data_IF_515014001086
#
_entry.id   IF_515014001086
#
_cell.length_a   1.000
_cell.length_b   1.000
_cell.length_c   1.000
_cell.angle_alpha   90.00
_cell.angle_beta   90.00
_cell.angle_gamma   90.00
#
_symmetry.space_group_name_H-M   'P 1'
#
loop_
_entity.id
_entity.type
_entity.pdbx_description
1 polymer ?
#
# COMPACT_ATOMS: atom_id res chain seq x y z
N UNK A 1 31.49 19.14 -29.76
CA UNK A 1 31.10 20.13 -28.91
C UNK A 1 30.56 19.54 -27.03
N UNK A 2 31.25 19.65 -26.04
CA UNK A 2 31.96 21.23 -25.37
C UNK A 2 32.91 20.09 -25.15
N UNK A 3 34.55 20.39 -25.02
CA UNK A 3 35.51 20.40 -24.42
C UNK A 3 36.26 20.51 -23.21
N UNK A 4 36.99 20.00 -22.72
CA UNK A 4 38.36 20.77 -21.42
C UNK A 4 37.21 21.35 -20.45
N UNK A 5 37.65 21.14 -19.08
CA UNK A 5 39.28 21.63 -18.52
C UNK A 5 39.16 20.93 -17.02
N UNK A 6 40.34 20.23 -17.43
CA UNK A 6 40.82 19.80 -16.39
C UNK A 6 41.62 21.29 -15.88
N UNK A 7 41.20 21.83 -14.56
CA UNK A 7 42.74 22.65 -13.94
C UNK A 7 43.07 22.13 -12.63
N UNK A 8 44.61 22.33 -12.85
CA UNK A 8 45.82 22.52 -12.02
C UNK A 8 45.50 23.16 -10.72
N UNK A 9 45.46 22.45 -9.78
CA UNK A 9 46.17 23.03 -8.31
C UNK A 9 47.48 24.09 -8.64
N UNK A 10 47.35 25.07 -8.08
CA UNK A 10 48.96 25.99 -8.20
C UNK A 10 49.01 26.27 -6.81
N UNK A 11 49.73 26.13 -6.41
CA UNK A 11 49.85 26.01 -4.21
C UNK A 11 49.95 27.89 -4.23
N UNK A 12 48.74 28.36 -3.32
CA UNK A 12 48.86 29.38 -3.15
C UNK A 12 50.40 29.62 -1.83
N UNK A 13 51.10 30.41 -1.62
CA UNK A 13 51.95 30.78 -0.46
C UNK A 13 51.94 31.29 0.37
N UNK A 14 51.86 30.26 1.88
CA UNK A 14 51.59 30.81 3.10
C UNK A 14 51.52 32.25 3.29
N UNK A 15 50.97 32.78 3.61
CA UNK A 15 50.81 34.08 4.19
C UNK A 15 51.26 33.76 5.88
N UNK A 16 52.11 33.87 6.60
CA UNK A 16 52.55 34.04 8.12
C UNK A 16 51.14 34.71 8.98
N UNK A 17 50.40 34.25 9.82
CA UNK A 17 49.37 35.27 10.37
C UNK A 17 50.43 35.57 11.65
N UNK A 18 50.37 37.13 12.19
CA UNK A 18 51.15 37.23 13.25
C UNK A 18 50.84 36.71 14.76
N UNK A 19 52.11 36.48 15.66
CA UNK A 19 52.57 35.92 16.40
C UNK A 19 51.06 36.50 17.84
N UNK A 20 50.76 35.77 18.67
CA UNK A 20 50.39 35.77 19.68
C UNK A 20 50.54 36.31 20.71
N UNK A 21 49.67 37.42 21.01
CA UNK A 21 49.46 38.16 22.49
C UNK A 21 49.04 37.01 23.02
N UNK A 22 49.45 36.99 24.70
CA UNK A 22 49.29 36.20 25.67
C UNK A 22 47.88 36.64 26.14
N UNK A 23 46.92 36.15 25.51
CA UNK A 23 46.13 37.13 26.52
C UNK A 23 45.13 36.43 27.38
N UNK A 24 45.39 36.53 28.66
CA UNK A 24 45.10 35.99 29.93
C UNK A 24 44.08 34.90 30.19
N UNK A 25 44.05 33.48 30.07
CA UNK A 25 43.28 32.54 30.24
C UNK A 25 42.33 32.78 31.40
N UNK A 26 40.84 33.56 31.06
CA UNK A 26 39.86 33.56 31.89
C UNK A 26 38.92 32.06 32.17
N UNK A 27 39.25 31.77 33.22
CA UNK A 27 38.85 30.75 33.95
C UNK A 27 37.10 30.19 33.23
N UNK A 28 37.01 29.85 32.80
CA UNK A 28 35.75 29.39 32.29
C UNK A 28 35.15 28.82 33.37
N UNK A 29 33.74 29.11 33.58
CA UNK A 29 33.69 28.71 35.10
C UNK A 29 33.01 26.69 34.34
N UNK A 30 33.66 26.22 35.80
CA UNK A 30 33.40 25.03 35.73
C UNK A 30 32.08 24.47 34.80
N UNK A 31 32.08 23.93 33.68
CA UNK A 31 30.44 23.21 33.36
C UNK A 31 30.26 21.97 34.87
N UNK A 32 28.83 22.45 34.66
CA UNK A 32 28.01 21.75 35.84
C UNK A 32 28.04 20.28 35.10
N UNK A 33 27.85 19.26 36.29
CA UNK A 33 28.60 17.80 35.65
C UNK A 33 26.80 17.79 35.50
N UNK A 34 25.93 18.26 35.80
CA UNK A 34 24.33 17.68 35.73
C UNK A 34 24.11 17.99 33.61
N UNK A 35 25.23 19.28 33.11
CA UNK A 35 25.24 19.52 31.54
C UNK A 35 25.48 18.67 31.04
N UNK A 36 26.75 18.19 31.72
CA UNK A 36 28.14 17.26 31.17
C UNK A 36 27.11 16.09 30.47
N UNK A 37 26.51 15.06 31.45
CA UNK A 37 25.81 13.76 31.63
C UNK A 37 24.62 13.95 30.42
N UNK A 38 23.46 15.40 30.72
CA UNK A 38 22.54 15.69 29.79
C UNK A 38 23.18 15.36 28.07
N UNK A 39 23.97 16.38 27.69
CA UNK A 39 25.00 16.05 26.68
C UNK A 39 25.56 14.64 25.84
N UNK A 40 26.32 14.23 27.14
CA UNK A 40 26.34 12.40 26.80
C UNK A 40 24.72 11.84 26.65
N UNK A 41 24.18 11.67 26.89
CA UNK A 41 22.56 10.95 26.91
C UNK A 41 21.73 11.26 25.60
N UNK A 42 22.23 13.16 25.44
CA UNK A 42 21.35 13.91 24.11
C UNK A 42 21.93 13.15 22.95
N UNK A 43 23.54 12.83 22.83
CA UNK A 43 24.21 12.06 22.15
C UNK A 43 23.97 10.58 21.48
N UNK A 44 23.70 10.08 22.65
CA UNK A 44 23.47 8.43 22.79
C UNK A 44 22.24 8.34 22.37
N UNK A 45 21.26 8.92 22.50
CA UNK A 45 20.09 9.64 21.52
C UNK A 45 20.14 9.33 20.38
N UNK A 46 21.04 10.12 19.88
CA UNK A 46 21.02 10.52 18.55
C UNK A 46 21.96 9.63 17.93
N UNK A 47 22.54 9.24 18.47
CA UNK A 47 22.90 7.47 18.01
C UNK A 47 22.63 6.52 17.84
N UNK A 48 21.40 6.43 18.60
CA UNK A 48 20.65 5.15 19.29
C UNK A 48 19.16 5.57 17.62
N UNK A 49 18.79 6.73 17.45
CA UNK A 49 17.89 7.20 16.86
C UNK A 49 18.47 7.11 15.24
N UNK A 50 19.63 7.52 14.73
CA UNK A 50 20.45 6.83 13.71
C UNK A 50 20.70 5.66 13.22
N UNK A 51 20.63 4.52 14.56
CA UNK A 51 21.08 3.44 14.16
C UNK A 51 19.25 2.85 13.79
N UNK A 52 18.73 3.43 14.99
CA UNK A 52 17.08 2.96 14.15
C UNK A 52 16.67 3.22 12.82
N UNK A 53 17.39 4.80 12.48
CA UNK A 53 16.47 5.27 10.78
C UNK A 53 17.62 4.03 10.00
N UNK A 54 18.69 4.21 10.21
CA UNK A 54 19.46 3.23 9.26
C UNK A 54 18.84 1.78 8.92
N UNK A 55 18.64 0.95 10.52
CA UNK A 55 18.00 -0.17 10.22
C UNK A 55 16.90 0.17 9.28
N UNK A 56 15.84 0.54 9.82
CA UNK A 56 14.87 1.07 9.18
C UNK A 56 14.73 1.28 7.77
N UNK A 57 15.42 1.70 7.03
CA UNK A 57 15.79 2.14 5.59
C UNK A 57 16.53 0.87 5.06
N UNK A 58 17.64 -0.13 5.47
CA UNK A 58 17.43 -0.83 5.26
C UNK A 58 16.45 -2.02 4.91
N UNK A 59 15.37 -2.10 5.66
CA UNK A 59 13.97 -2.84 6.38
C UNK A 59 13.11 -2.46 5.06
N UNK A 60 13.15 -1.34 4.59
CA UNK A 60 12.19 -0.64 3.76
C UNK A 60 12.65 -0.79 1.96
N UNK A 61 13.93 -0.77 2.29
CA UNK A 61 14.27 -1.29 0.71
C UNK A 61 14.18 -2.93 0.62
N UNK A 62 14.37 -3.26 1.16
CA UNK A 62 14.34 -5.07 1.15
C UNK A 62 12.97 -5.46 0.86
N UNK A 63 11.97 -4.71 1.73
CA UNK A 63 10.78 -4.56 1.56
C UNK A 63 9.86 -4.52 0.18
N UNK A 64 10.66 -3.21 -0.52
CA UNK A 64 10.20 -2.73 -1.43
C UNK A 64 10.88 -3.53 -3.14
N UNK A 65 12.42 -4.04 -2.73
CA UNK A 65 12.27 -5.08 -3.59
C UNK A 65 11.50 -7.09 -3.87
N UNK A 66 10.95 -6.88 -2.51
CA UNK A 66 10.30 -8.19 -2.72
C UNK A 66 9.07 -7.68 -2.65
N UNK A 67 8.19 -6.40 -2.70
CA UNK A 67 6.81 -6.37 -3.24
C UNK A 67 7.00 -6.00 -4.54
N UNK A 68 7.97 -5.40 -5.50
CA UNK A 68 7.99 -5.60 -6.95
C UNK A 68 8.39 -6.74 -7.35
N UNK A 69 9.17 -7.85 -6.78
CA UNK A 69 9.28 -9.53 -7.57
C UNK A 69 7.85 -9.91 -7.39
N UNK A 70 7.56 -9.62 -6.26
CA UNK A 70 5.63 -9.70 -5.77
C UNK A 70 5.44 -9.52 -7.38
N UNK A 71 4.69 -8.70 -7.35
CA UNK A 71 3.76 -7.45 -8.17
C UNK A 71 4.27 -8.28 -9.83
N UNK A 72 5.20 -8.81 -10.22
CA UNK A 72 5.87 -9.13 -11.39
C UNK A 72 5.33 -10.32 -11.56
N UNK A 73 5.33 -11.08 -10.56
CA UNK A 73 4.81 -12.39 -10.41
C UNK A 73 3.25 -12.68 -10.85
N UNK A 74 2.51 -11.85 -9.69
CA UNK A 74 0.96 -11.67 -10.23
C UNK A 74 1.00 -11.12 -10.92
N UNK A 75 1.15 -10.20 -12.24
CA UNK A 75 0.95 -9.96 -13.62
C UNK A 75 1.37 -11.19 -14.47
N UNK A 76 2.31 -11.93 -14.18
CA UNK A 76 2.89 -13.13 -15.49
C UNK A 76 1.58 -13.94 -14.90
N UNK A 77 1.00 -14.35 -13.51
CA UNK A 77 0.17 -15.34 -13.26
C UNK A 77 -1.40 -14.94 -14.35
N UNK A 78 -1.52 -13.90 -13.92
CA UNK A 78 -3.08 -13.27 -14.25
C UNK A 78 -3.00 -13.13 -16.08
N UNK A 79 -2.11 -12.88 -16.32
CA UNK A 79 -1.95 -13.05 -18.07
C UNK A 79 -1.97 -14.68 -18.64
N UNK A 80 -0.84 -15.49 -18.01
CA UNK A 80 -1.38 -16.99 -17.93
C UNK A 80 -2.54 -17.68 -17.58
N UNK A 81 -3.08 -17.59 -16.75
CA UNK A 81 -4.74 -17.57 -16.65
C UNK A 81 -5.33 -17.32 -17.79
N UNK A 82 -5.81 -15.86 -18.36
CA UNK A 82 -5.91 -15.69 -19.43
C UNK A 82 -5.93 -16.24 -20.19
N UNK A 83 -4.52 -16.57 -20.78
CA UNK A 83 -4.45 -17.38 -22.16
C UNK A 83 -5.07 -19.10 -21.94
N UNK A 84 -4.87 -19.28 -20.61
CA UNK A 84 -4.82 -20.82 -20.54
C UNK A 84 -6.32 -20.94 -20.91
N UNK A 85 -7.08 -20.50 -20.36
CA UNK A 85 -9.00 -20.22 -20.86
C UNK A 85 -8.92 -19.81 -21.89
N UNK A 86 -8.48 -19.22 -23.00
CA UNK A 86 -8.62 -18.85 -24.40
C UNK A 86 -7.95 -20.29 -24.78
N UNK A 87 -6.86 -20.62 -24.63
CA UNK A 87 -6.46 -22.42 -25.59
C UNK A 87 -7.25 -23.41 -24.90
N UNK A 88 -7.70 -23.92 -23.80
CA UNK A 88 -8.68 -24.71 -23.72
C UNK A 88 -10.12 -24.29 -24.44
N UNK A 89 -10.69 -23.31 -24.30
CA UNK A 89 -11.64 -22.99 -25.07
C UNK A 89 -11.95 -23.27 -26.63
N UNK A 90 -10.24 -22.82 -27.44
CA UNK A 90 -9.74 -22.64 -28.72
C UNK A 90 -10.00 -24.51 -28.81
N UNK A 91 -8.74 -25.39 -27.99
CA UNK A 91 -9.11 -26.84 -28.13
C UNK A 91 -10.35 -27.89 -27.96
N UNK A 92 -11.12 -27.07 -27.29
CA UNK A 92 -12.41 -28.18 -27.17
C UNK A 92 -13.15 -27.52 -28.20
N UNK A 93 -12.92 -26.75 -29.30
CA UNK A 93 -13.76 -26.78 -30.32
C UNK A 93 -13.26 -26.87 -31.57
N UNK A 94 -11.74 -27.35 -31.32
CA UNK A 94 -10.69 -28.11 -32.68
C UNK A 94 -11.34 -29.26 -32.45
N UNK A 95 -11.78 -29.77 -31.26
CA UNK A 95 -11.71 -31.31 -31.19
C UNK A 95 -13.81 -31.45 -30.98
N UNK A 96 -14.49 -30.85 -31.64
CA UNK A 96 -15.73 -30.40 -31.50
C UNK A 96 -16.30 -31.05 -29.85
N UNK A 97 -15.76 -30.59 -28.73
CA UNK A 97 -16.03 -30.67 -27.80
C UNK A 97 -16.47 -29.19 -26.84
N UNK A 98 -17.14 -29.16 -26.10
CA UNK A 98 -17.85 -27.80 -25.30
C UNK A 98 -16.85 -27.98 -24.18
N UNK A 99 -16.13 -26.90 -23.89
CA UNK A 99 -15.10 -25.93 -22.66
C UNK A 99 -16.36 -25.54 -22.03
N UNK A 100 -16.96 -25.32 -20.56
CA UNK A 100 -17.38 -24.74 -19.46
C UNK A 100 -16.59 -24.05 -18.61
N UNK A 101 -16.59 -22.96 -18.71
CA UNK A 101 -15.46 -22.06 -17.62
C UNK A 101 -16.22 -22.44 -16.44
N UNK A 102 -15.16 -22.07 -15.43
CA UNK A 102 -14.99 -22.54 -13.77
C UNK A 102 -16.10 -21.68 -13.65
N UNK A 103 -16.98 -21.82 -12.74
CA UNK A 103 -17.96 -20.29 -11.67
C UNK A 103 -17.10 -19.59 -11.36
N UNK A 104 -17.70 -18.36 -11.65
CA UNK A 104 -16.47 -17.06 -10.61
C UNK A 104 -17.09 -17.22 -8.93
N UNK A 105 -15.97 -16.95 -8.32
CA UNK A 105 -15.84 -16.98 -6.73
C UNK A 105 -15.95 -15.74 -6.40
N UNK A 106 -16.11 -14.64 -7.04
CA UNK A 106 -16.09 -13.05 -5.80
C UNK A 106 -17.05 -12.39 -7.12
N UNK A 107 -18.01 -11.80 -6.07
CA UNK A 107 -19.03 -11.12 -6.56
C UNK A 107 -19.01 -9.77 -6.10
N UNK A 108 -19.11 -8.41 -6.77
CA UNK A 108 -19.13 -7.25 -6.26
C UNK A 108 -20.60 -6.89 -6.19
N UNK A 109 -20.98 -5.76 -4.88
CA UNK A 109 -22.50 -5.79 -4.97
C UNK A 109 -22.42 -4.59 -3.94
N UNK A 110 -23.52 -3.77 -5.13
CA UNK A 110 -23.65 -2.19 -4.78
C UNK A 110 -25.00 -2.28 -4.70
N UNK A 111 -25.63 -1.49 -3.23
CA UNK A 111 -27.12 -0.99 -2.85
C UNK A 111 -27.06 0.39 -3.99
N UNK A 112 -28.58 -0.38 -4.54
CA UNK A 112 -29.75 0.61 -6.02
C UNK A 112 -30.59 1.28 -4.64
N UNK A 113 -31.51 0.98 -3.44
CA UNK A 113 -31.76 1.33 -3.11
C UNK A 113 -31.98 1.95 -1.93
N UNK A 114 -33.20 2.54 -1.64
CA UNK A 114 -33.01 3.26 -0.15
C UNK A 114 -33.31 2.31 1.44
N UNK A 115 -33.30 3.48 2.34
CA UNK A 115 -33.72 2.59 3.54
C UNK A 115 -35.32 2.34 3.81
N UNK A 116 -36.10 3.24 2.99
CA UNK A 116 -37.89 3.19 3.65
C UNK A 116 -38.32 2.04 2.86
N UNK A 117 -39.43 1.68 3.62
CA UNK A 117 -40.11 0.52 3.33
C UNK A 117 -39.19 -0.48 3.09
N UNK A 118 -38.39 -1.04 3.69
CA UNK A 118 -37.50 -2.19 2.96
C UNK A 118 -37.71 -3.46 4.69
N UNK A 119 -38.50 -4.56 4.44
CA UNK A 119 -38.72 -5.54 5.05
C UNK A 119 -37.79 -5.99 6.36
N UNK A 120 -38.14 -6.28 7.59
CA UNK A 120 -37.06 -6.49 8.67
C UNK A 120 -35.78 -7.43 8.29
N UNK A 121 -36.22 -8.32 6.86
CA UNK A 121 -35.38 -9.43 7.08
C UNK A 121 -34.29 -9.15 5.85
N UNK A 122 -35.11 -8.25 4.57
CA UNK A 122 -34.04 -8.15 3.64
C UNK A 122 -32.90 -6.88 4.78
N UNK A 123 -33.82 -6.18 5.50
CA UNK A 123 -32.84 -5.07 5.97
C UNK A 123 -31.51 -5.83 6.85
N UNK A 124 -31.30 -7.26 7.70
CA UNK A 124 -31.00 -7.67 8.30
C UNK A 124 -29.66 -8.29 6.96
N UNK A 125 -30.55 -8.33 6.40
CA UNK A 125 -29.70 -9.37 5.14
C UNK A 125 -28.33 -8.29 5.08
N UNK A 126 -28.73 -7.34 3.94
CA UNK A 126 -28.41 -6.33 3.90
C UNK A 126 -27.05 -5.37 4.69
N UNK A 127 -27.55 -5.57 6.09
CA UNK A 127 -26.39 -5.50 7.24
C UNK A 127 -25.71 -6.09 7.21
N UNK A 128 -25.81 -7.77 7.05
CA UNK A 128 -25.05 -8.53 6.97
C UNK A 128 -23.89 -8.88 5.80
N UNK A 129 -24.20 -8.49 4.62
CA UNK A 129 -23.25 -8.49 3.69
C UNK A 129 -22.21 -6.77 3.70
N UNK A 130 -22.09 -6.70 5.01
CA UNK A 130 -21.47 -5.06 5.04
C UNK A 130 -21.91 -3.97 4.36
N UNK A 131 -23.39 -4.61 4.30
CA UNK A 131 -23.56 -2.96 3.66
C UNK A 131 -24.29 -2.07 4.57
N UNK A 132 -23.51 -1.60 5.93
CA UNK A 132 -24.04 -1.09 6.90
C UNK A 132 -24.82 0.67 6.56
N UNK A 133 -26.14 0.36 7.30
CA UNK A 133 -27.22 1.20 6.03
C UNK A 133 -26.91 2.98 6.71
N UNK A 134 -26.75 3.65 6.13
CA UNK A 134 -27.16 4.75 5.60
C UNK A 134 -27.05 5.08 3.96
N UNK A 135 -25.84 5.26 3.31
CA UNK A 135 -25.85 5.46 1.90
C UNK A 135 -25.96 4.77 0.79
N UNK A 136 -26.70 5.32 -0.41
CA UNK A 136 -27.10 4.76 -1.36
C UNK A 136 -25.73 4.55 -2.43
N UNK A 137 -25.97 3.26 -2.81
CA UNK A 137 -24.08 3.12 -3.92
C UNK A 137 -22.94 3.16 -2.81
N UNK A 138 -23.48 2.33 -2.21
CA UNK A 138 -21.84 1.96 -1.01
C UNK A 138 -22.01 0.32 -1.67
N UNK A 139 -20.67 -0.09 -1.89
CA UNK A 139 -20.05 -1.16 -2.37
C UNK A 139 -19.19 -1.96 -1.79
N UNK A 140 -19.51 -3.19 -1.64
CA UNK A 140 -18.65 -4.60 -0.99
C UNK A 140 -18.13 -5.90 -2.06
N UNK A 141 -17.29 -5.94 -1.57
CA UNK A 141 -16.35 -7.44 -2.20
C UNK A 141 -17.30 -8.74 -1.08
N UNK A 142 -18.49 -9.70 -1.96
CA UNK A 142 -18.34 -10.92 -1.72
C UNK A 142 -17.96 -12.17 -2.47
N UNK A 143 -17.58 -13.05 -1.45
CA UNK A 143 -17.43 -14.24 -1.84
C UNK A 143 -18.34 -14.98 -1.83
N UNK A 144 -18.50 -15.33 -3.40
CA UNK A 144 -19.33 -16.11 -3.40
C UNK A 144 -19.21 -18.18 -3.12
N UNK A 145 -20.14 -18.20 -2.63
CA UNK A 145 -20.98 -19.68 -1.93
C UNK A 145 -22.44 -20.11 -2.04
N UNK A 146 -22.93 -21.26 -2.11
CA UNK A 146 -24.45 -21.55 -1.94
C UNK A 146 -25.19 -20.57 -0.95
N UNK A 147 -24.29 -20.44 0.03
CA UNK A 147 -25.45 -19.54 1.10
C UNK A 147 -25.57 -17.84 0.53
N UNK A 148 -24.50 -17.83 0.05
CA UNK A 148 -24.08 -15.62 -0.16
C UNK A 148 -25.21 -15.86 -1.60
N UNK A 149 -25.10 -16.61 -2.31
CA UNK A 149 -26.43 -16.47 -3.51
C UNK A 149 -27.77 -16.57 -2.81
N UNK A 150 -28.08 -17.33 -2.10
CA UNK A 150 -29.38 -17.01 -1.37
C UNK A 150 -29.65 -15.87 -0.28
N UNK A 151 -28.45 -15.78 0.01
CA UNK A 151 -28.72 -14.36 0.79
C UNK A 151 -29.35 -13.42 -0.44
N UNK A 152 -28.42 -13.32 -1.62
CA UNK A 152 -28.38 -12.32 -2.51
C UNK A 152 -29.42 -12.42 -3.29
N UNK A 153 -30.30 -13.68 -3.89
CA UNK A 153 -31.46 -13.93 -4.11
C UNK A 153 -32.84 -12.98 -3.05
N UNK A 154 -32.60 -13.19 -1.96
CA UNK A 154 -33.29 -12.37 -1.20
C UNK A 154 -33.44 -11.00 -1.38
N UNK A 155 -32.24 -10.51 -1.56
CA UNK A 155 -31.85 -8.67 -1.18
C UNK A 155 -32.00 -8.19 -2.71
N UNK A 156 -32.21 -9.04 -3.90
CA UNK A 156 -32.34 -8.94 -5.50
C UNK A 156 -32.71 -7.29 -5.80
N UNK A 157 -33.89 -7.25 -5.59
CA UNK A 157 -34.54 -6.05 -5.51
C UNK A 157 -34.11 -4.96 -5.20
N UNK A 158 -32.98 -5.15 -4.54
CA UNK A 158 -32.57 -3.34 -3.72
C UNK A 158 -31.34 -3.28 -3.95
N UNK A 159 -30.24 -4.59 -4.73
CA UNK A 159 -29.10 -4.65 -5.14
C UNK A 159 -28.80 -4.85 -6.41
N UNK A 160 -27.78 -4.36 -7.23
CA UNK A 160 -27.12 -4.88 -8.31
C UNK A 160 -25.91 -5.55 -7.64
N UNK A 161 -25.65 -6.81 -8.04
CA UNK A 161 -24.50 -7.49 -7.97
C UNK A 161 -23.91 -7.99 -9.43
N UNK A 162 -22.27 -8.46 -9.70
CA UNK A 162 -22.07 -8.96 -10.67
C UNK A 162 -20.70 -9.33 -10.41
N UNK A 163 -19.86 -9.83 -11.36
CA UNK A 163 -18.64 -11.10 -11.16
C UNK A 163 -18.09 -9.47 -11.69
N UNK A 164 -17.05 -8.95 -11.26
CA UNK A 164 -15.57 -7.72 -12.02
C UNK A 164 -14.72 -8.80 -11.95
N UNK A 165 -14.25 -7.85 -13.49
CA UNK A 165 -12.58 -8.42 -13.96
C UNK A 165 -11.90 -7.64 -12.98
N UNK A 166 -10.64 -8.02 -13.37
CA UNK A 166 -9.18 -7.60 -12.47
C UNK A 166 -9.20 -6.13 -12.78
N UNK A 167 -9.22 -5.70 -13.66
CA UNK A 167 -9.33 -3.91 -14.26
C UNK A 167 -10.33 -3.56 -13.15
N UNK A 168 -11.64 -3.49 -12.97
CA UNK A 168 -12.01 -3.04 -12.32
C UNK A 168 -12.20 -3.30 -10.67
N UNK A 169 -12.02 -4.50 -10.16
CA UNK A 169 -11.30 -4.42 -9.06
C UNK A 169 -10.05 -3.39 -8.49
N UNK A 170 -9.01 -3.43 -9.29
CA UNK A 170 -7.66 -2.85 -9.18
C UNK A 170 -8.17 -0.77 -9.12
N UNK A 171 -8.78 -0.36 -10.02
CA UNK A 171 -9.76 0.91 -9.94
C UNK A 171 -10.68 1.04 -9.08
N UNK A 172 -11.68 0.26 -8.34
CA UNK A 172 -11.85 0.09 -7.20
C UNK A 172 -11.31 0.57 -6.14
N UNK A 173 -10.12 -0.11 -5.62
CA UNK A 173 -9.58 0.00 -4.60
C UNK A 173 -8.20 0.82 -4.89
N UNK A 174 -7.78 1.28 -5.93
CA UNK A 174 -6.93 2.58 -6.09
C UNK A 174 -7.83 3.66 -6.05
N UNK A 175 -8.75 4.03 -6.65
CA UNK A 175 -9.75 5.34 -6.53
C UNK A 175 -10.64 5.25 -5.05
N UNK A 176 -11.14 4.12 -4.55
CA UNK A 176 -12.35 4.30 -4.04
C UNK A 176 -11.86 3.59 -2.43
N UNK A 177 -10.83 3.51 -2.45
CA UNK A 177 -10.66 1.89 -1.10
C UNK A 177 -9.98 2.27 0.17
N UNK A 178 -10.79 2.50 1.06
CA UNK A 178 -10.42 3.14 2.53
C UNK A 178 -10.18 1.65 3.27
N UNK A 179 -9.30 2.26 4.26
CA UNK A 179 -8.50 1.04 4.81
C UNK A 179 -9.08 1.45 6.29
N UNK A 180 -10.28 0.40 6.64
CA UNK A 180 -10.29 0.61 8.53
C UNK A 180 -8.94 0.24 9.67
N UNK A 181 -8.74 1.11 9.79
CA UNK A 181 -8.07 0.89 10.92
C UNK A 181 -7.83 2.18 12.60
N UNK A 182 -7.86 1.03 13.69
CA UNK A 182 -8.80 1.26 14.87
C UNK A 182 -10.00 1.89 15.02
N UNK A 183 -11.15 1.38 14.08
CA UNK A 183 -12.23 1.68 13.78
C UNK A 183 -12.16 3.06 12.97
N UNK A 184 -11.38 3.91 12.65
CA UNK A 184 -11.10 4.75 11.70
C UNK A 184 -11.13 4.36 10.07
#
# INVERSE_FOLDING_TARGET
MCTRWRQELRPETKKKAPAATEDTKKKVPAVPETLKEKQRNFAELKIKCLRKKFAQKILRKARRKFIYEKAKHYHKEYRQKYRTEIRMARMARKAGTFYAPAEPKLAFVIRIRGINGVSPKVRKVLQLLCLPLRQIFNGTFVKLNKASINMLKIVEPYIAWGCLNLKSVNELIDKRGYGKINKK
#
